data_IF_892062261436
#
_entry.id   IF_892062261436
#
_cell.length_a   1.000
_cell.length_b   1.000
_cell.length_c   1.000
_cell.angle_alpha   90.00
_cell.angle_beta   90.00
_cell.angle_gamma   90.00
#
_symmetry.space_group_name_H-M   'P 1'
#
loop_
_entity.id
_entity.type
_entity.pdbx_description
1 polymer ?
#
# COMPACT_ATOMS: atom_id res chain seq x y z
N UNK A 1 13.14 15.98 19.24
CA UNK A 1 12.52 15.88 18.05
C UNK A 1 11.79 14.47 17.88
N UNK A 2 10.20 14.56 17.40
CA UNK A 2 9.87 13.05 18.50
C UNK A 2 9.00 12.93 16.95
N UNK A 3 9.53 12.10 15.62
CA UNK A 3 8.55 11.80 14.85
C UNK A 3 7.48 10.82 15.63
N UNK A 4 6.46 11.26 15.29
CA UNK A 4 5.52 10.43 15.65
C UNK A 4 5.33 9.40 14.76
N UNK A 5 5.50 8.12 15.23
CA UNK A 5 4.96 6.68 14.29
C UNK A 5 3.98 6.70 13.70
N UNK A 6 3.72 7.13 12.87
CA UNK A 6 2.70 7.13 11.43
C UNK A 6 3.78 5.88 10.90
N UNK A 7 2.71 4.30 11.74
CA UNK A 7 3.16 3.29 11.20
C UNK A 7 2.39 3.09 9.61
N UNK A 8 3.19 3.12 8.50
CA UNK A 8 3.16 3.09 7.08
C UNK A 8 3.11 1.57 6.56
N UNK A 9 2.17 1.09 7.19
CA UNK A 9 2.35 -0.64 6.69
C UNK A 9 1.68 -0.68 5.16
N UNK A 10 3.04 -0.63 4.45
CA UNK A 10 2.87 -1.25 3.53
C UNK A 10 2.64 -2.52 2.96
N UNK A 11 1.08 -3.06 2.27
CA UNK A 11 1.23 -4.02 1.69
C UNK A 11 1.05 -4.60 0.33
N UNK A 12 1.66 -4.87 -0.14
CA UNK A 12 2.44 -5.46 -1.86
C UNK A 12 1.79 -6.94 -1.54
N UNK A 13 0.45 -6.98 -2.25
CA UNK A 13 -0.42 -8.28 -3.01
C UNK A 13 0.15 -8.58 -4.11
N UNK A 14 1.34 -9.30 -4.12
CA UNK A 14 1.28 -10.00 -5.48
C UNK A 14 0.80 -11.54 -5.08
N UNK A 15 -0.46 -11.82 -5.84
CA UNK A 15 -1.01 -12.55 -6.39
C UNK A 15 -2.00 -12.83 -7.47
N UNK A 16 -1.10 -13.25 -8.74
CA UNK A 16 -1.48 -13.46 -10.16
C UNK A 16 -1.86 -15.54 -9.67
N UNK A 17 -3.27 -15.90 -9.81
CA UNK A 17 -3.46 -17.18 -10.20
C UNK A 17 -4.75 -17.55 -10.79
N UNK A 18 -3.89 -17.51 -12.51
CA UNK A 18 -5.33 -17.71 -12.71
C UNK A 18 -5.87 -19.33 -12.38
N UNK A 19 -7.01 -19.46 -12.74
CA UNK A 19 -7.70 -21.10 -12.27
C UNK A 19 -7.60 -22.15 -13.35
N UNK A 20 -8.20 -23.57 -12.74
CA UNK A 20 -8.76 -24.21 -13.34
C UNK A 20 -8.35 -26.03 -12.52
N UNK A 21 -9.82 -26.21 -12.07
CA UNK A 21 -10.01 -27.84 -11.61
C UNK A 21 -10.77 -28.30 -13.46
N UNK A 22 -10.89 -29.61 -13.42
CA UNK A 22 -10.64 -30.98 -12.79
C UNK A 22 -10.00 -32.30 -13.69
N UNK A 23 -10.24 -33.20 -13.12
CA UNK A 23 -10.52 -34.49 -13.24
C UNK A 23 -9.79 -35.83 -13.25
N UNK A 24 -10.30 -36.78 -12.20
CA UNK A 24 -10.14 -37.64 -12.16
C UNK A 24 -9.55 -38.74 -11.84
N UNK A 25 -9.40 -39.63 -11.56
CA UNK A 25 -8.27 -41.31 -10.99
C UNK A 25 -8.76 -42.41 -11.06
N UNK A 26 -8.00 -43.29 -11.18
CA UNK A 26 -7.70 -44.99 -10.80
C UNK A 26 -9.29 -45.74 -11.63
N UNK A 27 -8.56 -46.71 -11.82
CA UNK A 27 -8.45 -47.78 -11.66
C UNK A 27 -8.19 -49.24 -12.93
N UNK A 28 -6.81 -49.69 -13.20
CA UNK A 28 -6.03 -51.37 -12.69
C UNK A 28 -6.93 -52.04 -13.72
N UNK A 29 -6.24 -53.14 -13.89
CA UNK A 29 -6.22 -54.81 -13.84
C UNK A 29 -6.12 -55.17 -15.83
N UNK A 30 -5.37 -56.06 -15.98
CA UNK A 30 -4.69 -57.50 -15.56
C UNK A 30 -3.54 -57.98 -16.81
N UNK A 31 -2.22 -58.82 -16.43
CA UNK A 31 -2.21 -59.96 -17.01
C UNK A 31 -1.05 -60.19 -18.22
N UNK A 32 0.29 -60.08 -18.37
CA UNK A 32 0.65 -61.55 -18.67
C UNK A 32 1.89 -61.60 -18.59
N UNK A 33 2.43 -62.82 -18.17
CA UNK A 33 3.36 -64.02 -17.88
C UNK A 33 4.88 -63.77 -19.44
N UNK A 34 5.92 -63.88 -19.30
CA UNK A 34 7.12 -64.72 -19.59
C UNK A 34 8.54 -63.93 -19.45
N UNK A 35 9.58 -64.91 -18.80
CA UNK A 35 10.61 -64.29 -19.11
C UNK A 35 11.50 -65.73 -19.59
N UNK A 36 12.96 -65.67 -19.70
CA UNK A 36 13.90 -64.60 -19.70
C UNK A 36 14.95 -64.21 -20.62
N UNK A 37 15.83 -63.37 -21.54
CA UNK A 37 17.09 -64.00 -21.93
C UNK A 37 17.62 -62.53 -22.17
N UNK A 38 19.22 -62.66 -21.59
CA UNK A 38 20.07 -61.89 -21.87
C UNK A 38 20.80 -61.74 -23.21
N UNK A 39 20.84 -60.44 -23.85
CA UNK A 39 22.02 -59.79 -24.65
C UNK A 39 22.38 -58.88 -23.95
N UNK A 40 23.83 -58.53 -24.97
CA UNK A 40 24.16 -57.47 -24.76
C UNK A 40 24.66 -56.13 -25.64
N UNK A 41 24.50 -54.78 -25.32
CA UNK A 41 25.39 -53.90 -25.58
C UNK A 41 24.66 -52.63 -26.62
N UNK A 42 24.65 -51.58 -26.39
CA UNK A 42 25.13 -50.28 -26.99
C UNK A 42 24.19 -48.79 -26.98
N UNK A 43 24.70 -48.00 -26.61
CA UNK A 43 24.27 -46.80 -27.15
C UNK A 43 22.83 -46.54 -27.63
N UNK A 44 21.95 -45.49 -26.95
CA UNK A 44 21.77 -44.12 -27.62
C UNK A 44 20.65 -43.45 -27.16
N UNK A 45 20.32 -42.91 -26.73
CA UNK A 45 18.81 -41.80 -26.62
C UNK A 45 17.81 -41.63 -25.76
N UNK A 46 17.84 -40.19 -25.37
CA UNK A 46 16.73 -39.53 -24.63
C UNK A 46 16.50 -39.94 -23.43
N UNK A 47 16.43 -38.92 -22.50
CA UNK A 47 15.56 -37.71 -22.16
C UNK A 47 15.86 -37.46 -20.60
N UNK A 48 16.13 -35.78 -20.91
CA UNK A 48 15.99 -34.58 -20.07
C UNK A 48 15.26 -35.03 -18.80
N UNK A 49 16.69 -35.53 -17.73
CA UNK A 49 16.12 -34.88 -16.00
C UNK A 49 16.29 -33.13 -16.34
N UNK A 50 14.89 -32.55 -16.34
CA UNK A 50 15.00 -31.13 -15.90
C UNK A 50 16.00 -30.56 -14.56
N UNK A 51 17.10 -30.19 -15.70
CA UNK A 51 17.53 -29.67 -14.59
C UNK A 51 17.04 -28.20 -14.12
N UNK A 52 16.04 -28.04 -13.35
CA UNK A 52 15.85 -26.70 -12.27
C UNK A 52 17.17 -25.60 -12.80
N UNK A 53 17.61 -25.23 -13.80
CA UNK A 53 18.27 -24.10 -13.88
C UNK A 53 17.56 -22.92 -13.07
N UNK A 54 18.07 -22.85 -11.69
CA UNK A 54 17.77 -21.50 -11.09
C UNK A 54 18.24 -20.51 -11.89
N UNK A 55 17.82 -19.89 -12.55
CA UNK A 55 18.10 -18.46 -12.90
C UNK A 55 19.08 -17.95 -12.18
N UNK A 56 20.18 -17.48 -12.28
CA UNK A 56 20.62 -16.96 -11.43
C UNK A 56 20.76 -15.24 -11.14
N UNK A 57 19.80 -15.13 -11.76
CA UNK A 57 19.36 -13.65 -11.27
C UNK A 57 19.40 -12.83 -10.14
N UNK A 58 20.41 -12.02 -9.49
CA UNK A 58 20.57 -12.08 -8.35
C UNK A 58 19.28 -11.21 -7.74
N UNK A 59 18.56 -11.74 -6.69
CA UNK A 59 17.90 -11.03 -5.62
C UNK A 59 17.83 -9.84 -5.53
N UNK A 60 17.41 -8.52 -6.43
CA UNK A 60 17.52 -7.65 -5.69
C UNK A 60 16.54 -7.14 -4.59
N UNK A 61 17.14 -6.63 -3.18
CA UNK A 61 16.62 -6.07 -2.55
C UNK A 61 15.90 -4.42 -2.53
N UNK A 62 14.47 -4.02 -3.26
CA UNK A 62 14.69 -2.50 -3.52
C UNK A 62 15.16 -1.89 -2.57
N UNK A 63 16.53 -0.64 -3.23
CA UNK A 63 16.12 0.09 -1.70
C UNK A 63 15.14 1.05 -1.64
N UNK A 64 14.35 1.27 -2.33
CA UNK A 64 13.53 1.95 -1.98
C UNK A 64 12.26 1.81 -2.64
N UNK A 65 10.79 2.18 -1.77
CA UNK A 65 9.57 1.85 -1.79
C UNK A 65 8.52 1.98 -3.31
N UNK A 66 8.39 1.44 -4.16
CA UNK A 66 7.67 1.33 -5.24
C UNK A 66 6.31 1.15 -5.22
N UNK A 67 5.13 2.11 -5.73
CA UNK A 67 3.68 1.97 -5.56
C UNK A 67 2.93 2.96 -6.11
N UNK A 68 1.76 2.52 -6.49
CA UNK A 68 0.27 3.63 -7.05
C UNK A 68 -0.25 3.91 -5.66
N UNK A 69 -0.51 3.12 -5.04
CA UNK A 69 -1.50 3.66 -3.83
C UNK A 69 -1.44 3.60 -2.81
N UNK A 70 -0.97 4.80 -1.76
CA UNK A 70 -0.66 4.99 -0.44
C UNK A 70 -1.81 4.90 0.36
N UNK A 71 -1.69 4.18 1.57
CA UNK A 71 -2.60 4.03 2.71
C UNK A 71 -1.67 4.89 4.17
N UNK A 72 -2.24 5.48 4.57
CA UNK A 72 -2.23 6.11 5.64
C UNK A 72 -2.98 5.38 7.07
N UNK A 73 -2.52 5.04 8.18
CA UNK A 73 -3.59 4.69 8.83
C UNK A 73 -2.85 5.53 10.10
N UNK A 74 -4.16 5.99 10.75
CA UNK A 74 -3.86 7.10 11.78
C UNK A 74 -4.35 6.27 12.90
N UNK A 75 -3.72 5.85 13.65
CA UNK A 75 -4.04 5.26 14.83
C UNK A 75 -3.96 6.20 16.29
N UNK A 76 -3.30 7.23 16.60
CA UNK A 76 -3.53 8.01 17.39
C UNK A 76 -3.44 9.47 16.98
N UNK A 77 -4.36 10.63 17.99
CA UNK A 77 -3.99 12.18 17.72
C UNK A 77 -2.94 12.52 18.81
N UNK A 78 -2.40 13.91 18.97
CA UNK A 78 -1.38 14.42 19.62
C UNK A 78 -2.12 15.07 20.98
N UNK A 79 -3.14 15.04 20.97
CA UNK A 79 -3.95 15.46 21.95
C UNK A 79 -5.46 15.58 22.01
N UNK A 80 -5.76 16.03 20.66
CA UNK A 80 -7.38 16.14 20.85
C UNK A 80 -7.89 14.36 20.57
N UNK A 81 -9.17 14.39 21.83
CA UNK A 81 -9.80 12.88 21.50
C UNK A 81 -10.41 12.78 20.56
N UNK A 82 -11.22 13.77 19.78
CA UNK A 82 -12.41 13.55 19.42
C UNK A 82 -12.01 14.36 18.09
N UNK A 83 -11.24 15.01 17.56
CA UNK A 83 -10.26 15.08 16.27
C UNK A 83 -9.25 14.85 15.52
N UNK A 84 -9.32 14.38 14.69
CA UNK A 84 -7.30 14.42 13.90
C UNK A 84 -7.81 15.73 12.60
N UNK A 85 -6.36 16.19 12.57
CA UNK A 85 -6.27 16.85 11.39
C UNK A 85 -4.89 17.07 10.92
N UNK A 86 -4.49 17.59 9.37
CA UNK A 86 -3.54 17.84 9.51
C UNK A 86 -3.71 18.77 8.07
N UNK A 87 -2.41 19.63 7.97
CA UNK A 87 -2.47 20.76 7.48
C UNK A 87 -1.50 20.41 5.62
N UNK A 88 -1.09 19.00 5.38
CA UNK A 88 -0.37 18.69 4.14
C UNK A 88 0.35 17.52 3.89
N UNK A 89 0.20 16.59 3.21
CA UNK A 89 0.76 15.52 2.98
C UNK A 89 1.84 15.58 1.29
N UNK A 90 2.86 15.81 1.65
CA UNK A 90 3.78 15.86 -0.11
C UNK A 90 5.09 14.61 0.00
N UNK A 91 4.75 14.07 -1.54
CA UNK A 91 5.46 12.88 -1.95
C UNK A 91 6.30 13.11 -2.84
N UNK A 92 7.74 12.83 -2.62
CA UNK A 92 8.98 12.58 -3.69
C UNK A 92 8.99 11.46 -4.14
N UNK A 93 9.63 11.86 -5.42
CA UNK A 93 10.15 10.61 -6.51
C UNK A 93 11.42 10.27 -6.05
N UNK A 94 12.28 9.44 -6.48
CA UNK A 94 13.44 8.63 -6.50
C UNK A 94 14.40 9.80 -6.80
N UNK A 95 14.36 10.53 -7.89
CA UNK A 95 15.10 12.35 -7.99
C UNK A 95 14.95 13.44 -6.90
N UNK A 96 14.00 12.86 -5.62
CA UNK A 96 13.49 14.13 -5.35
C UNK A 96 12.29 15.41 -5.43
N UNK A 97 11.49 14.91 -6.46
CA UNK A 97 10.98 15.52 -7.06
C UNK A 97 9.47 15.69 -6.44
N UNK A 98 8.31 16.56 -6.13
CA UNK A 98 7.52 16.37 -6.19
C UNK A 98 6.32 15.79 -6.97
N UNK A 99 5.85 14.60 -6.28
CA UNK A 99 4.38 13.90 -7.38
C UNK A 99 3.32 14.90 -6.67
N UNK A 100 3.35 15.27 -8.04
CA UNK A 100 1.18 15.67 -8.84
C UNK A 100 0.18 14.99 -8.70
N UNK A 101 -0.88 15.09 -7.02
CA UNK A 101 -1.63 14.61 -7.20
C UNK A 101 -2.86 15.39 -7.12
N UNK A 102 -3.72 14.22 -7.85
CA UNK A 102 -5.44 15.16 -8.84
C UNK A 102 -5.82 15.09 -7.12
N UNK A 103 -6.59 16.06 -6.94
CA UNK A 103 -7.76 16.47 -6.18
C UNK A 103 -8.37 15.55 -5.62
N UNK A 104 -8.55 14.58 -7.15
CA UNK A 104 -10.05 13.87 -6.91
C UNK A 104 -9.61 12.38 -6.90
N UNK A 105 -8.16 12.31 -6.99
CA UNK A 105 -7.38 11.08 -6.58
C UNK A 105 -6.85 10.85 -4.84
N UNK A 106 -7.48 11.99 -4.20
CA UNK A 106 -7.65 12.37 -2.82
C UNK A 106 -8.55 11.37 -1.63
N UNK A 107 -8.84 10.42 -0.71
CA UNK A 107 -9.96 10.30 -0.58
C UNK A 107 -9.52 9.98 1.27
N UNK A 108 -10.74 10.12 2.57
CA UNK A 108 -10.32 10.17 3.70
C UNK A 108 -11.33 8.89 3.97
N UNK A 109 -11.35 8.11 5.34
CA UNK A 109 -12.33 7.91 5.85
C UNK A 109 -12.19 7.77 7.57
N UNK A 110 -12.49 8.54 7.91
CA UNK A 110 -13.83 9.09 7.43
C UNK A 110 -13.49 10.34 6.97
N UNK A 111 -13.88 10.96 6.29
CA UNK A 111 -13.85 12.03 4.87
C UNK A 111 -13.20 13.45 5.25
N UNK A 112 -14.27 13.86 6.46
CA UNK A 112 -13.52 14.94 6.66
C UNK A 112 -14.82 15.50 8.03
N UNK A 113 -15.02 16.89 8.03
CA UNK A 113 -16.04 17.42 9.83
C UNK A 113 -17.14 17.44 8.86
N UNK A 114 -17.39 17.57 7.88
CA UNK A 114 -18.54 17.14 7.04
C UNK A 114 -19.46 16.30 7.27
N UNK A 115 -18.82 15.51 7.79
CA UNK A 115 -20.27 13.99 8.24
C UNK A 115 -21.20 14.43 9.77
N UNK A 116 -20.70 15.03 10.33
CA UNK A 116 -21.06 15.62 11.59
C UNK A 116 -22.46 16.71 11.29
N UNK A 117 -23.29 16.44 11.69
CA UNK A 117 -24.75 17.34 12.08
C UNK A 117 -24.09 18.71 12.22
N UNK A 118 -24.27 19.65 11.20
CA UNK A 118 -24.16 20.99 11.44
C UNK A 118 -23.01 21.28 10.50
N UNK A 119 -22.21 20.50 10.16
CA UNK A 119 -20.94 21.18 9.22
C UNK A 119 -21.17 20.46 8.30
N UNK A 120 -22.17 21.29 6.88
CA UNK A 120 -22.14 20.83 5.59
C UNK A 120 -21.63 21.39 4.65
N UNK A 121 -20.72 22.71 5.28
CA UNK A 121 -20.18 23.53 4.03
C UNK A 121 -18.43 23.83 4.58
N UNK A 122 -18.24 22.89 6.10
CA UNK A 122 -16.62 23.06 6.07
C UNK A 122 -16.12 23.10 5.29
N UNK A 123 -14.78 24.12 5.43
CA UNK A 123 -13.93 23.99 4.60
C UNK A 123 -13.10 23.04 4.49
N UNK A 124 -12.90 22.24 5.18
CA UNK A 124 -12.09 21.40 5.87
C UNK A 124 -11.89 19.94 5.42
N UNK A 125 -11.40 19.67 4.26
CA UNK A 125 -11.93 18.90 3.54
C UNK A 125 -10.53 18.07 2.92
N UNK A 126 -10.94 17.03 2.52
CA UNK A 126 -9.32 16.14 2.44
C UNK A 126 -8.43 16.85 1.28
N UNK A 127 -9.21 17.33 0.13
CA UNK A 127 -8.13 17.92 -1.23
C UNK A 127 -7.27 19.00 -0.25
N UNK A 128 -7.30 19.75 0.62
CA UNK A 128 -6.09 20.32 1.62
C UNK A 128 -5.06 19.80 1.89
N UNK A 129 -5.58 18.60 2.25
CA UNK A 129 -4.20 17.84 2.41
C UNK A 129 -2.71 17.96 1.27
N UNK A 130 -3.42 18.29 -0.41
CA UNK A 130 -2.09 17.74 -1.17
C UNK A 130 -2.21 19.35 -1.97
N UNK A 131 -2.99 20.29 -1.82
CA UNK A 131 -2.86 21.67 -2.26
C UNK A 131 -2.02 22.70 -2.26
N UNK A 132 -0.59 22.10 -1.17
CA UNK A 132 0.58 22.92 -1.68
C UNK A 132 0.96 23.71 -0.26
N UNK A 133 -0.53 24.16 1.04
CA UNK A 133 -0.42 25.36 1.07
C UNK A 133 0.04 24.99 3.09
N UNK A 134 1.18 24.23 3.23
CA UNK A 134 1.47 23.47 4.71
C UNK A 134 1.72 24.31 6.00
N UNK A 135 2.08 25.21 5.58
CA UNK A 135 2.71 25.98 6.55
C UNK A 135 1.58 27.50 7.04
N UNK A 136 0.47 26.84 7.33
CA UNK A 136 -1.05 27.64 7.39
C UNK A 136 -1.84 27.24 9.03
N UNK A 137 -1.97 28.37 9.66
CA UNK A 137 -3.47 28.30 10.53
C UNK A 137 -4.55 28.45 9.85
N UNK A 138 -4.94 28.49 8.65
CA UNK A 138 -6.17 29.16 8.14
C UNK A 138 -6.74 27.71 7.87
N UNK A 139 -7.99 27.63 8.08
CA UNK A 139 -9.19 26.38 8.25
C UNK A 139 -9.45 26.25 6.49
N UNK A 140 -9.15 27.24 5.73
CA UNK A 140 -9.06 26.84 4.46
C UNK A 140 -7.85 25.91 3.80
N UNK A 141 -7.33 26.01 4.12
CA UNK A 141 -5.86 25.25 3.99
C UNK A 141 -5.26 23.78 4.85
N UNK A 142 -6.46 23.25 5.78
CA UNK A 142 -6.39 22.22 6.59
C UNK A 142 -7.32 21.63 6.78
N UNK A 143 -6.93 19.79 6.34
CA UNK A 143 -8.19 18.51 6.54
C UNK A 143 -8.37 18.75 8.37
N UNK A 144 -9.57 18.61 8.24
CA UNK A 144 -10.09 17.81 9.95
C UNK A 144 -11.00 17.00 9.67
N UNK A 145 -10.91 15.68 10.74
CA UNK A 145 -12.16 14.66 10.34
C UNK A 145 -11.94 13.92 12.01
N UNK A 146 -13.77 13.65 12.49
CA UNK A 146 -13.83 13.18 13.46
C UNK A 146 -12.64 12.06 14.01
N UNK A 147 -12.24 11.62 14.96
CA UNK A 147 -11.29 10.74 15.56
C UNK A 147 -11.70 9.75 16.54
N UNK A 148 -11.75 8.30 16.91
CA UNK A 148 -11.90 7.72 17.91
C UNK A 148 -10.56 7.10 18.13
N UNK A 149 -10.39 6.82 19.34
CA UNK A 149 -9.41 6.28 19.85
C UNK A 149 -9.61 4.64 19.51
N UNK A 150 -8.62 3.94 19.10
CA UNK A 150 -8.47 2.65 19.21
C UNK A 150 -9.87 1.95 17.86
N UNK A 151 -9.71 3.32 17.32
CA UNK A 151 -9.93 2.50 15.72
C UNK A 151 -9.25 3.19 14.59
N UNK A 152 -9.45 2.82 13.22
CA UNK A 152 -8.82 2.98 12.29
C UNK A 152 -9.22 4.31 11.58
N UNK A 153 -8.28 5.09 10.99
CA UNK A 153 -9.02 6.06 10.22
C UNK A 153 -7.66 6.03 8.84
N UNK A 154 -8.05 6.41 7.85
CA UNK A 154 -7.14 6.38 6.59
C UNK A 154 -7.37 7.30 5.67
N UNK A 155 -5.97 7.64 5.06
CA UNK A 155 -5.87 8.50 4.31
C UNK A 155 -5.35 7.65 2.77
N UNK A 156 -6.23 7.70 1.57
CA UNK A 156 -6.09 7.04 0.26
C UNK A 156 -5.19 8.03 -0.64
N UNK A 157 -4.31 7.84 -1.03
CA UNK A 157 -3.74 8.50 -2.20
C UNK A 157 -3.67 7.65 -3.79
N UNK A 158 -4.12 8.15 -4.83
CA UNK A 158 -3.60 7.26 -5.65
C UNK A 158 -2.91 8.24 -6.54
N UNK A 159 -1.69 7.19 -6.77
CA UNK A 159 -0.32 8.62 -7.68
C UNK A 159 -0.83 8.17 -9.15
N UNK A 160 -2.17 7.65 -9.99
CA UNK A 160 -2.42 7.50 -11.11
C UNK A 160 -1.60 6.54 -11.76
N UNK A 161 0.01 6.56 -11.57
CA UNK A 161 0.84 5.30 -11.73
C UNK A 161 1.72 5.00 -10.86
N UNK A 162 2.60 4.13 -11.04
CA UNK A 162 3.88 3.73 -10.23
C UNK A 162 4.69 4.52 -9.85
N UNK A 163 5.24 5.30 -8.92
CA UNK A 163 6.22 5.72 -8.60
C UNK A 163 7.37 4.65 -7.75
N UNK A 164 8.47 5.36 -7.74
CA UNK A 164 9.37 5.20 -7.05
C UNK A 164 9.60 6.36 -5.48
N UNK A 165 9.73 5.56 -4.61
CA UNK A 165 9.26 6.96 -3.57
C UNK A 165 11.03 7.30 -2.95
N UNK A 166 11.29 8.58 -2.57
CA UNK A 166 12.31 9.08 -1.99
C UNK A 166 12.07 9.20 -0.01
N UNK A 167 10.71 10.34 -0.32
CA UNK A 167 10.25 10.90 0.77
C UNK A 167 8.84 11.41 0.48
N UNK A 168 8.47 11.38 1.78
CA UNK A 168 6.99 11.43 2.28
C UNK A 168 6.91 12.33 3.52
N UNK A 169 6.75 13.58 3.02
CA UNK A 169 6.79 14.80 4.19
C UNK A 169 5.08 15.00 4.72
N UNK A 170 4.96 15.12 6.04
CA UNK A 170 3.50 14.93 6.74
C UNK A 170 3.63 16.60 7.52
N UNK A 171 2.53 17.09 7.08
CA UNK A 171 2.48 18.71 7.99
C UNK A 171 1.39 17.96 9.19
N UNK A 172 1.70 18.98 10.08
CA UNK A 172 0.57 18.28 11.27
C UNK A 172 -0.22 19.53 11.49
N UNK A 173 -1.36 19.55 11.87
CA UNK A 173 -2.31 20.68 12.34
C UNK A 173 -2.17 21.49 13.11
N UNK A 174 -1.82 22.99 12.57
CA UNK A 174 -1.24 23.64 13.40
C UNK A 174 -2.13 25.33 13.39
N UNK A 175 -3.47 25.02 14.27
CA UNK A 175 -4.15 25.97 14.59
C UNK A 175 -3.90 26.80 15.70
N UNK A 176 -3.50 26.07 16.63
CA UNK A 176 -3.18 27.13 17.98
C UNK A 176 -2.84 25.80 18.90
N UNK A 177 -1.80 26.81 19.76
CA UNK A 177 -0.72 25.56 21.00
C UNK A 177 -2.73 25.02 22.01
N UNK A 178 -3.53 25.49 21.92
CA UNK A 178 -4.80 24.99 23.14
C UNK A 178 -5.15 24.09 22.20
N UNK A 179 -5.39 23.66 21.27
CA UNK A 179 -5.76 22.50 20.15
C UNK A 179 -5.18 21.51 20.08
N UNK A 180 -4.09 21.71 20.62
CA UNK A 180 -3.45 20.18 20.83
C UNK A 180 -2.94 19.63 22.11
N UNK A 181 -3.91 20.49 23.35
CA UNK A 181 -3.76 20.13 24.78
C UNK A 181 -5.13 19.87 24.97
N UNK A 182 -6.33 19.61 24.06
CA UNK A 182 -7.93 19.14 24.77
C UNK A 182 -8.56 17.94 24.78
#
# INVERSE_FOLDING_TARGET
FEIADLKVKSRLDSTNRLGSAPVEGRSEEDGDVLSPSRKTASSHGFKDKLCFRADPSPFHIPLLPSGRHLKFDILSTWGDVHYVGLSGIEIFDKEGNPVRIDPSAISADPPDINIMPGYGDDPRTVDKLIDGVNRTCDDMHVWLAPFTGGRHHYIFIDLGCSFVLSMIRVWNYNKSRIHSYR
#
